data_IF_017548004318
#
_entry.id   IF_017548004318
#
_cell.length_a   1.000
_cell.length_b   1.000
_cell.length_c   1.000
_cell.angle_alpha   90.00
_cell.angle_beta   90.00
_cell.angle_gamma   90.00
#
_symmetry.space_group_name_H-M   'P 1'
#
loop_
_entity.id
_entity.type
_entity.pdbx_description
1 polymer ?
#
# COMPACT_ATOMS: atom_id res chain seq x y z
N UNK A 1 -8.45 -12.38 -6.50
CA UNK A 1 -7.34 -11.57 -5.68
C UNK A 1 -8.75 -10.41 -5.10
N UNK A 2 -8.14 -9.99 -3.68
CA UNK A 2 -9.36 -8.84 -3.12
C UNK A 2 -8.36 -7.89 -2.75
N UNK A 3 -8.94 -7.04 -2.96
CA UNK A 3 -8.29 -5.21 -3.07
C UNK A 3 -9.06 -4.91 -1.35
N UNK A 4 -8.05 -4.42 -0.27
CA UNK A 4 -8.66 -3.79 0.53
C UNK A 4 -8.24 -2.26 0.38
N UNK A 5 -9.28 -1.57 0.36
CA UNK A 5 -9.41 -0.15 0.57
C UNK A 5 -9.81 0.68 1.80
N UNK A 6 -8.25 1.44 2.21
CA UNK A 6 -8.80 2.47 3.60
C UNK A 6 -10.53 3.06 3.59
N UNK A 7 -10.83 3.65 4.47
CA UNK A 7 -12.01 4.65 4.13
C UNK A 7 -12.14 5.78 3.73
N UNK A 8 -10.94 5.93 2.85
CA UNK A 8 -10.97 7.19 2.05
C UNK A 8 -9.54 7.07 0.85
N UNK A 9 -9.15 8.01 0.30
CA UNK A 9 -8.17 8.02 -0.59
C UNK A 9 -7.08 8.38 0.23
N UNK A 10 -6.13 7.84 0.66
CA UNK A 10 -4.86 8.46 1.07
C UNK A 10 -4.77 8.12 2.72
N UNK A 11 -6.31 7.60 3.34
CA UNK A 11 -6.36 7.23 4.21
C UNK A 11 -6.08 5.65 4.38
N UNK A 12 -4.66 5.34 5.53
CA UNK A 12 -4.80 3.49 5.76
C UNK A 12 -5.35 3.21 6.21
N UNK A 13 -5.22 1.64 5.59
CA UNK A 13 -5.70 0.32 5.76
C UNK A 13 -5.51 0.20 7.21
N UNK A 14 -6.93 -0.16 8.02
CA UNK A 14 -6.83 -0.55 9.35
C UNK A 14 -5.94 -1.73 9.39
N UNK A 15 -5.05 -1.96 9.82
CA UNK A 15 -4.19 -3.31 9.75
C UNK A 15 -5.52 -4.81 10.15
N UNK A 16 -6.27 -4.45 11.44
CA UNK A 16 -6.89 -5.30 11.64
C UNK A 16 -7.96 -6.14 10.66
N UNK A 17 -8.75 -4.93 10.07
CA UNK A 17 -9.29 -4.75 8.30
C UNK A 17 -8.34 -5.86 7.84
N UNK A 18 -7.24 -5.87 7.35
CA UNK A 18 -6.24 -6.42 6.81
C UNK A 18 -5.86 -7.71 7.21
N UNK A 19 -5.67 -8.44 8.32
CA UNK A 19 -5.53 -9.58 9.07
C UNK A 19 -7.07 -9.95 8.63
N UNK A 20 -8.07 -9.43 8.77
CA UNK A 20 -8.91 -10.43 8.63
C UNK A 20 -9.66 -10.81 7.60
N UNK A 21 -9.10 -9.92 6.85
CA UNK A 21 -9.78 -10.13 5.28
C UNK A 21 -8.54 -11.05 4.61
N UNK A 22 -6.69 -11.29 5.36
CA UNK A 22 -6.10 -12.24 4.92
C UNK A 22 -6.75 -14.05 5.40
N UNK A 23 -7.05 -14.15 6.57
CA UNK A 23 -7.74 -15.27 7.18
C UNK A 23 -9.02 -15.55 6.00
N UNK A 24 -9.93 -14.79 5.88
CA UNK A 24 -11.39 -15.06 4.82
C UNK A 24 -11.03 -15.22 3.42
N UNK A 25 -9.81 -15.12 2.97
CA UNK A 25 -9.00 -14.74 1.39
C UNK A 25 -9.08 -16.33 0.81
N UNK A 26 -9.21 -17.47 1.93
CA UNK A 26 -9.20 -18.81 1.50
C UNK A 26 -7.73 -18.86 0.51
N UNK A 27 -6.62 -18.14 0.61
CA UNK A 27 -5.27 -18.36 0.28
C UNK A 27 -5.38 -17.52 -1.11
N UNK A 28 -6.26 -17.34 -1.80
CA UNK A 28 -6.42 -16.17 -2.50
C UNK A 28 -5.33 -14.51 -2.73
N UNK A 29 -4.64 -14.31 -2.87
CA UNK A 29 -4.13 -12.82 -3.26
C UNK A 29 -4.46 -11.48 -2.28
N UNK A 30 -4.22 -10.71 -1.61
CA UNK A 30 -4.75 -9.83 -1.12
C UNK A 30 -3.97 -9.01 -1.15
N UNK A 31 -4.16 -7.87 -1.68
CA UNK A 31 -3.69 -6.33 -2.14
C UNK A 31 -4.40 -4.90 -1.27
N UNK A 32 -3.42 -4.18 -0.82
CA UNK A 32 -3.90 -3.06 -0.55
C UNK A 32 -4.23 -1.73 -1.25
N UNK A 33 -5.61 -1.30 -1.51
CA UNK A 33 -6.02 -0.41 -2.81
C UNK A 33 -5.66 1.35 -1.89
N UNK A 34 -5.71 1.31 -0.82
CA UNK A 34 -5.14 3.15 -0.80
C UNK A 34 -4.64 2.92 0.64
N UNK A 35 -3.84 4.20 0.87
CA UNK A 35 -3.49 4.47 2.04
C UNK A 35 -2.08 4.14 2.44
N UNK A 36 -1.51 3.14 1.56
CA UNK A 36 0.10 3.09 1.74
C UNK A 36 1.11 4.17 1.78
N UNK A 37 2.14 4.27 2.34
CA UNK A 37 3.00 4.91 2.66
C UNK A 37 4.34 4.66 3.10
N UNK A 38 5.48 5.35 3.02
CA UNK A 38 6.53 4.76 3.42
C UNK A 38 7.06 4.80 4.54
N UNK A 39 5.94 4.97 5.71
CA UNK A 39 6.01 5.08 6.94
C UNK A 39 4.96 4.02 7.74
N UNK A 40 4.32 3.24 6.93
CA UNK A 40 3.05 2.41 7.03
C UNK A 40 3.31 0.85 6.47
N UNK A 41 4.60 1.05 5.66
CA UNK A 41 4.77 -0.18 5.18
C UNK A 41 5.45 -1.29 5.51
N UNK A 42 6.40 -1.02 6.27
CA UNK A 42 6.68 -2.09 7.20
C UNK A 42 6.01 -2.95 8.21
N UNK A 43 4.62 -2.00 8.14
CA UNK A 43 3.42 -2.92 8.93
C UNK A 43 2.54 -3.48 8.67
N UNK A 44 2.24 -3.04 7.45
CA UNK A 44 0.65 -3.45 6.58
C UNK A 44 1.66 -4.53 5.35
N UNK A 45 2.39 -4.30 4.91
CA UNK A 45 3.22 -5.33 3.88
C UNK A 45 3.39 -7.19 4.39
N UNK A 46 3.85 -7.22 5.66
CA UNK A 46 3.27 -8.53 6.51
C UNK A 46 2.34 -9.25 6.13
N UNK A 47 1.04 -8.55 5.94
CA UNK A 47 -0.30 -8.86 5.85
C UNK A 47 -0.43 -9.13 4.30
N UNK A 48 -0.40 -8.35 3.07
CA UNK A 48 -0.52 -8.14 1.65
C UNK A 48 0.18 -8.77 0.84
N UNK A 49 -0.05 -9.14 -0.34
CA UNK A 49 1.06 -9.96 -1.43
C UNK A 49 1.44 -8.92 -2.85
N UNK A 50 0.41 -7.39 -2.39
CA UNK A 50 0.91 -6.35 -2.94
C UNK A 50 0.29 -5.05 -2.89
N UNK A 51 0.23 -4.01 -3.40
CA UNK A 51 0.01 -2.39 -2.84
C UNK A 51 -0.28 -2.05 -4.34
N UNK A 52 -1.60 -0.73 -4.14
CA UNK A 52 -1.87 0.43 -5.22
C UNK A 52 -1.63 0.92 -4.53
N UNK A 53 -0.59 2.14 -5.24
CA UNK A 53 -0.42 3.66 -4.56
C UNK A 53 -0.89 4.79 -5.53
N UNK A 54 -1.46 5.55 -5.12
CA UNK A 54 -1.64 6.67 -5.92
C UNK A 54 -1.23 8.14 -5.76
N UNK A 55 -1.90 8.70 -5.04
CA UNK A 55 -2.17 10.01 -4.21
C UNK A 55 -0.55 10.11 -3.42
N UNK A 56 -0.08 9.37 -2.92
CA UNK A 56 1.11 9.50 -2.37
C UNK A 56 2.32 9.80 -3.10
N UNK A 57 2.17 9.28 -4.25
CA UNK A 57 3.11 9.20 -5.17
C UNK A 57 3.08 10.27 -6.22
N UNK A 58 1.71 11.74 -5.83
CA UNK A 58 1.78 12.49 -6.88
C UNK A 58 2.55 13.79 -5.91
N UNK A 59 3.15 14.62 -6.63
CA UNK A 59 3.33 16.08 -5.76
C UNK A 59 2.47 16.99 -5.01
N UNK A 60 2.75 17.53 -3.93
CA UNK A 60 1.98 17.30 -2.74
C UNK A 60 1.03 16.30 -2.56
N UNK A 61 1.11 15.22 -2.56
CA UNK A 61 0.16 14.77 -2.63
C UNK A 61 -1.00 14.80 -3.00
N UNK A 62 -1.25 15.35 -4.31
CA UNK A 62 -2.35 15.63 -4.65
C UNK A 62 -2.78 14.84 -6.27
N UNK A 63 -3.96 14.28 -6.16
CA UNK A 63 -4.27 13.47 -7.21
C UNK A 63 -4.40 14.03 -8.77
N UNK A 64 -4.08 14.99 -9.07
CA UNK A 64 -4.55 15.95 -10.56
C UNK A 64 -3.02 16.47 -10.78
N UNK A 65 -2.11 16.46 -9.87
CA UNK A 65 -0.90 16.74 -9.99
C UNK A 65 0.19 15.71 -10.64
N UNK A 66 1.02 15.57 -11.29
CA UNK A 66 1.97 14.79 -11.92
C UNK A 66 2.48 13.79 -10.68
N UNK A 67 3.25 13.12 -11.25
CA UNK A 67 4.02 11.87 -9.74
C UNK A 67 5.40 12.40 -9.76
N UNK A 68 5.73 12.10 -8.57
CA UNK A 68 6.88 12.82 -7.76
C UNK A 68 7.21 11.75 -8.30
N UNK A 69 9.09 11.75 -8.75
CA UNK A 69 9.59 10.32 -9.21
C UNK A 69 10.43 10.31 -7.58
N UNK A 70 10.80 11.31 -7.23
CA UNK A 70 11.50 11.36 -5.87
C UNK A 70 10.91 10.50 -5.06
N UNK A 71 9.46 10.78 -5.09
CA UNK A 71 8.47 9.79 -3.55
C UNK A 71 8.27 8.47 -4.36
N UNK A 72 8.02 8.48 -5.15
CA UNK A 72 8.40 7.13 -6.15
C UNK A 72 9.42 6.38 -5.47
N UNK A 73 10.83 6.81 -5.77
CA UNK A 73 11.82 5.78 -4.65
C UNK A 73 11.43 5.69 -3.24
N UNK A 74 11.64 6.31 -2.96
CA UNK A 74 11.13 6.82 -1.09
C UNK A 74 10.34 5.66 -1.16
N UNK A 75 8.92 5.42 -1.39
CA UNK A 75 8.15 4.32 -1.68
C UNK A 75 8.89 2.78 -1.67
N UNK A 76 9.27 2.90 -2.88
CA UNK A 76 10.08 1.70 -3.75
C UNK A 76 10.85 1.05 -3.04
N UNK A 77 11.56 1.86 -2.08
CA UNK A 77 12.77 1.50 -1.14
C UNK A 77 12.27 1.01 0.08
N UNK A 78 10.95 1.60 0.71
CA UNK A 78 10.43 1.21 1.60
C UNK A 78 9.52 -0.48 1.64
N UNK A 79 9.52 -0.79 0.45
CA UNK A 79 8.53 -1.89 0.28
C UNK A 79 9.60 -2.44 0.00
N UNK A 80 10.69 -2.48 -0.85
CA UNK A 80 12.26 -3.15 -1.18
C UNK A 80 12.39 -4.62 -0.25
N UNK A 81 12.56 -4.03 1.09
CA UNK A 81 12.70 -5.64 2.19
C UNK A 81 11.48 -6.79 1.95
N UNK A 82 10.13 -5.89 1.77
CA UNK A 82 9.11 -7.14 1.56
C UNK A 82 9.05 -7.71 0.04
N UNK A 83 9.65 -7.40 -0.61
CA UNK A 83 9.45 -8.31 -2.66
C UNK A 83 10.54 -8.95 -2.53
N UNK A 84 11.70 -8.68 -1.94
CA UNK A 84 12.81 -9.67 -1.90
C UNK A 84 13.85 -8.39 -3.28
N UNK A 85 13.25 -7.13 -3.31
CA UNK A 85 13.95 -6.12 -4.03
C UNK A 85 15.23 -6.47 -3.59
N UNK A 86 16.29 -6.44 -4.05
CA UNK A 86 17.61 -5.92 -3.99
C UNK A 86 18.09 -4.38 -4.83
#
# INVERSE_FOLDING_TARGET
>A
AVIVSGSGTGQPVDRELLARVRGAAGGKPVLIGSGLTPDNAGELLPLADAAIVGTWLKVDGRVLNPVDRERVRVLVSACAPHFGIQ
#
